data_IF_060745743108
#
_entry.id   IF_060745743108
#
_cell.length_a   1.000
_cell.length_b   1.000
_cell.length_c   1.000
_cell.angle_alpha   90.00
_cell.angle_beta   90.00
_cell.angle_gamma   90.00
#
_symmetry.space_group_name_H-M   'P 1'
#
loop_
_entity.id
_entity.type
_entity.pdbx_description
1 polymer ?
#
# COMPACT_ATOMS: atom_id res chain seq x y z
N UNK A 1 -25.93 2.32 -15.30
CA UNK A 1 -25.04 3.12 -14.18
C UNK A 1 -25.89 3.33 -12.63
N UNK A 2 -25.37 2.32 -11.33
CA UNK A 2 -26.03 2.16 -10.29
C UNK A 2 -25.06 2.68 -9.36
N UNK A 3 -25.33 3.43 -8.54
CA UNK A 3 -24.31 4.37 -7.45
C UNK A 3 -25.07 3.97 -5.85
N UNK A 4 -24.55 3.55 -4.90
CA UNK A 4 -24.75 3.21 -3.96
C UNK A 4 -23.87 3.92 -2.82
N UNK A 5 -24.52 4.60 -1.85
CA UNK A 5 -23.65 5.08 -0.77
C UNK A 5 -24.16 4.09 0.48
N UNK A 6 -22.95 3.90 1.17
CA UNK A 6 -23.21 2.90 2.36
C UNK A 6 -22.01 3.66 3.43
N UNK A 7 -22.88 3.25 4.47
CA UNK A 7 -21.55 3.54 5.75
C UNK A 7 -20.68 2.81 5.78
N UNK A 8 -19.41 3.31 5.31
CA UNK A 8 -17.86 3.41 5.04
C UNK A 8 -17.47 3.06 3.75
N UNK A 9 -18.44 3.31 3.04
CA UNK A 9 -17.75 3.11 1.46
C UNK A 9 -18.90 3.32 0.32
N UNK A 10 -18.72 3.35 -0.93
CA UNK A 10 -19.50 4.01 -1.88
C UNK A 10 -19.48 3.18 -3.14
N UNK A 11 -20.37 2.34 -3.82
CA UNK A 11 -20.22 1.38 -4.82
C UNK A 11 -20.73 1.92 -6.06
N UNK A 12 -19.74 1.66 -7.38
CA UNK A 12 -19.98 2.43 -8.55
C UNK A 12 -20.45 1.24 -9.66
N UNK A 13 -21.50 0.68 -10.17
CA UNK A 13 -21.41 -0.53 -11.07
C UNK A 13 -22.00 0.36 -12.08
N UNK A 14 -21.62 -0.16 -13.65
CA UNK A 14 -21.41 0.03 -15.12
C UNK A 14 -22.38 -1.04 -15.58
N UNK A 15 -21.74 -2.32 -15.62
CA UNK A 15 -21.98 -3.41 -16.19
C UNK A 15 -22.12 -4.53 -15.50
N UNK A 16 -22.67 -5.71 -16.02
CA UNK A 16 -22.84 -7.29 -15.55
C UNK A 16 -21.35 -7.91 -16.21
N UNK A 17 -20.08 -7.47 -15.07
CA UNK A 17 -18.98 -7.89 -15.37
C UNK A 17 -18.53 -8.52 -13.99
N UNK A 18 -17.78 -9.42 -14.12
CA UNK A 18 -17.43 -9.99 -12.73
C UNK A 18 -15.97 -9.74 -12.27
N UNK A 19 -15.42 -8.54 -12.83
CA UNK A 19 -14.21 -7.98 -12.29
C UNK A 19 -15.15 -6.70 -11.26
N UNK A 20 -14.66 -6.64 -10.27
CA UNK A 20 -14.51 -5.83 -9.08
C UNK A 20 -13.01 -4.96 -8.92
N UNK A 21 -13.00 -3.57 -8.62
CA UNK A 21 -12.08 -2.75 -8.17
C UNK A 21 -12.40 -2.45 -7.19
N UNK A 22 -11.54 -2.28 -5.93
CA UNK A 22 -12.11 -1.78 -4.64
C UNK A 22 -10.76 -1.12 -4.06
N UNK A 23 -10.73 0.03 -3.22
CA UNK A 23 -9.42 0.85 -2.65
C UNK A 23 -10.24 1.21 -1.37
N UNK A 24 -9.24 0.18 -0.74
CA UNK A 24 -9.87 -0.37 0.65
C UNK A 24 -9.45 1.03 1.76
N UNK A 25 -8.60 1.70 1.30
CA UNK A 25 -7.52 2.49 2.05
C UNK A 25 -7.49 4.22 1.21
N UNK A 26 -8.63 4.61 0.34
CA UNK A 26 -8.98 5.71 -0.06
C UNK A 26 -9.67 6.63 0.61
N UNK A 27 -9.76 6.37 2.05
CA UNK A 27 -10.99 7.54 3.07
C UNK A 27 -9.78 8.56 3.51
N UNK A 28 -10.84 9.00 4.68
CA UNK A 28 -10.09 10.27 4.90
C UNK A 28 -9.42 10.26 5.76
N UNK A 29 -8.13 10.97 5.74
CA UNK A 29 -6.85 11.16 6.01
C UNK A 29 -6.88 11.82 7.39
N UNK A 30 -6.92 11.20 8.76
CA UNK A 30 -6.76 11.83 10.24
C UNK A 30 -5.24 12.09 10.52
N UNK A 31 -4.87 12.87 11.05
CA UNK A 31 -3.88 13.21 11.71
C UNK A 31 -2.38 13.79 10.71
N UNK A 32 -2.26 12.83 9.53
CA UNK A 32 -1.27 12.40 9.00
C UNK A 32 -1.55 12.45 7.80
N UNK A 33 -1.23 13.49 6.63
CA UNK A 33 -1.61 13.51 5.39
C UNK A 33 -1.48 12.31 4.43
N UNK A 34 -0.52 11.12 4.60
CA UNK A 34 -0.09 10.09 4.44
C UNK A 34 -1.05 9.09 4.85
N UNK A 35 -1.73 8.82 5.57
CA UNK A 35 -2.71 8.13 6.63
C UNK A 35 -3.78 7.43 5.48
N UNK A 36 -3.64 8.36 4.35
CA UNK A 36 -4.82 7.30 3.24
C UNK A 36 -4.45 7.08 2.46
N UNK A 37 -4.47 6.51 0.92
CA UNK A 37 -3.74 5.88 -0.14
C UNK A 37 -4.57 7.11 -0.76
N UNK A 38 -3.53 8.10 -1.24
CA UNK A 38 -3.89 9.50 -1.80
C UNK A 38 -4.27 8.93 -3.19
N UNK A 39 -5.09 9.32 -4.22
CA UNK A 39 -5.41 9.04 -5.54
C UNK A 39 -5.58 7.53 -6.09
N UNK A 40 -5.83 6.29 -5.06
CA UNK A 40 -5.63 5.49 -5.47
C UNK A 40 -7.71 5.48 -5.90
N UNK A 41 -8.13 6.16 -5.40
CA UNK A 41 -9.79 6.16 -6.26
C UNK A 41 -9.82 6.85 -7.19
N UNK A 42 -8.96 7.64 -7.49
CA UNK A 42 -8.30 8.15 -9.45
C UNK A 42 -7.97 7.21 -10.00
N UNK A 43 -7.08 6.45 -9.41
CA UNK A 43 -6.37 5.19 -10.88
C UNK A 43 -7.52 3.78 -10.47
N UNK A 44 -7.84 3.64 -9.50
CA UNK A 44 -9.10 2.88 -9.41
C UNK A 44 -10.81 3.15 -10.14
N UNK A 45 -11.20 4.91 -10.26
CA UNK A 45 -11.92 4.69 -11.22
C UNK A 45 -11.69 4.95 -12.81
N UNK A 46 -10.28 5.31 -13.43
CA UNK A 46 -10.16 5.59 -14.44
C UNK A 46 -9.65 3.73 -14.62
N UNK A 47 -9.36 2.76 -14.46
CA UNK A 47 -9.72 1.37 -14.18
C UNK A 47 -11.09 1.33 -14.24
N UNK A 48 -11.87 1.79 -14.04
CA UNK A 48 -13.29 1.04 -13.83
C UNK A 48 -13.79 1.38 -15.21
N UNK A 49 -13.46 2.75 -15.73
CA UNK A 49 -14.04 3.37 -16.69
C UNK A 49 -13.52 2.52 -18.15
N UNK A 50 -12.50 2.16 -17.97
CA UNK A 50 -11.93 1.04 -18.69
C UNK A 50 -12.40 -0.41 -19.08
N UNK A 51 -12.24 -1.12 -17.93
CA UNK A 51 -12.77 -2.19 -17.83
C UNK A 51 -14.33 -2.99 -17.31
N UNK A 52 -14.79 -1.99 -16.96
CA UNK A 52 -16.04 -1.87 -16.81
C UNK A 52 -16.23 -2.72 -15.18
N UNK A 53 -17.43 -2.97 -14.63
CA UNK A 53 -17.69 -4.26 -13.49
C UNK A 53 -18.23 -3.20 -12.56
N UNK A 54 -17.49 -3.59 -11.30
CA UNK A 54 -18.06 -2.73 -10.34
C UNK A 54 -16.47 -2.26 -9.17
N UNK A 55 -16.66 -0.87 -8.79
CA UNK A 55 -15.83 0.06 -8.04
C UNK A 55 -16.26 0.02 -6.44
N UNK A 56 -15.75 0.02 -5.64
CA UNK A 56 -15.89 -0.29 -4.33
C UNK A 56 -14.61 0.77 -3.73
N UNK A 57 -15.34 1.64 -3.30
CA UNK A 57 -14.31 3.39 -2.61
C UNK A 57 -14.69 3.28 -1.15
N UNK A 58 -13.74 2.67 -0.32
CA UNK A 58 -13.19 3.19 1.30
C UNK A 58 -13.94 4.73 1.40
N UNK A 59 -14.40 4.95 2.62
CA UNK A 59 -15.31 6.11 2.50
C UNK A 59 -14.81 6.50 4.14
N UNK A 60 -14.12 5.18 4.81
CA UNK A 60 -13.54 5.82 6.40
C UNK A 60 -12.27 5.36 6.27
N UNK A 61 -11.66 6.17 7.52
CA UNK A 61 -10.34 6.42 7.46
C UNK A 61 -9.79 4.80 8.11
N UNK A 62 -8.47 4.47 7.42
CA UNK A 62 -8.25 3.71 7.85
C UNK A 62 -7.24 3.36 9.14
N UNK A 63 -7.17 4.49 10.21
CA UNK A 63 -6.83 4.51 11.38
C UNK A 63 -7.75 4.26 12.01
N UNK A 64 -7.00 3.06 13.17
CA UNK A 64 -7.76 2.21 13.90
C UNK A 64 -8.93 3.00 15.19
N UNK A 65 -8.66 4.23 15.40
CA UNK A 65 -9.16 4.76 16.19
C UNK A 65 -10.36 5.77 15.58
N UNK A 66 -10.25 6.39 14.60
CA UNK A 66 -11.26 6.95 14.06
C UNK A 66 -12.01 6.28 12.86
N UNK A 67 -11.92 4.97 12.19
CA UNK A 67 -12.66 3.94 11.47
C UNK A 67 -11.90 2.59 11.34
N UNK A 68 -11.78 1.97 10.05
CA UNK A 68 -11.83 0.57 9.71
C UNK A 68 -10.47 0.60 8.82
N UNK A 69 -9.43 -0.01 9.66
CA UNK A 69 -8.19 -0.57 8.67
C UNK A 69 -8.93 -1.93 7.56
N UNK A 70 -9.55 -1.96 6.81
CA UNK A 70 -9.80 -2.92 5.38
C UNK A 70 -9.26 -4.04 5.13
N UNK A 71 -8.00 -3.83 5.13
CA UNK A 71 -6.88 -4.50 4.83
C UNK A 71 -6.38 -4.89 6.33
N UNK A 72 -6.87 -5.67 7.55
CA UNK A 72 -6.40 -5.85 8.12
C UNK A 72 -6.93 -7.30 8.88
N UNK A 73 -7.33 -8.00 10.04
CA UNK A 73 -8.07 -8.65 10.90
C UNK A 73 -8.94 -8.09 11.60
N UNK A 74 -10.17 -8.79 12.14
CA UNK A 74 -11.44 -8.60 12.94
C UNK A 74 -10.61 -8.60 14.41
N UNK A 75 -10.45 -7.83 15.14
CA UNK A 75 -10.25 -7.86 16.52
C UNK A 75 -11.53 -8.45 17.48
N UNK A 76 -11.21 -9.52 18.59
CA UNK A 76 -12.46 -9.63 19.42
C UNK A 76 -13.09 -8.37 19.99
N UNK A 77 -13.75 -8.27 20.83
CA UNK A 77 -14.63 -7.47 21.35
C UNK A 77 -13.77 -6.93 22.34
N UNK A 78 -13.80 -7.73 23.33
CA UNK A 78 -12.85 -7.73 24.14
C UNK A 78 -11.45 -6.80 23.87
N UNK A 79 -10.80 -7.32 22.99
CA UNK A 79 -9.66 -6.92 22.61
C UNK A 79 -9.20 -5.70 21.87
N UNK A 80 -10.61 -5.59 21.38
CA UNK A 80 -11.02 -4.20 20.61
C UNK A 80 -11.30 -3.00 21.57
N UNK A 81 -12.27 -3.58 22.54
CA UNK A 81 -12.78 -2.16 24.10
C UNK A 81 -11.19 -2.19 24.80
N UNK A 82 -10.11 -2.99 24.90
CA UNK A 82 -9.25 -2.82 25.62
C UNK A 82 -8.46 -2.04 25.47
N UNK A 83 -8.01 -2.03 23.83
CA UNK A 83 -6.90 -1.17 23.09
C UNK A 83 -7.63 0.32 22.99
N UNK A 84 -8.78 0.61 22.87
CA UNK A 84 -9.08 1.85 22.79
C UNK A 84 -8.56 3.10 23.41
N UNK A 85 -8.52 2.85 24.99
CA UNK A 85 -7.85 3.69 25.52
C UNK A 85 -6.16 4.34 25.44
N UNK A 86 -5.27 2.84 25.29
CA UNK A 86 -3.88 3.02 24.79
C UNK A 86 -3.76 4.04 23.30
N UNK A 87 -4.87 3.54 22.33
CA UNK A 87 -4.61 4.39 21.21
C UNK A 87 -5.37 5.87 21.15
N UNK A 88 -6.10 6.15 22.70
CA UNK A 88 -6.29 7.68 21.99
C UNK A 88 -5.38 8.20 23.51
N UNK A 89 -4.86 7.48 24.23
CA UNK A 89 -3.42 8.47 25.28
C UNK A 89 -1.91 8.14 24.78
N UNK A 90 -1.65 7.43 23.86
CA UNK A 90 -0.87 7.20 23.19
C UNK A 90 0.52 6.33 24.64
N UNK A 91 -0.36 6.20 25.16
CA UNK A 91 0.04 5.68 26.76
C UNK A 91 0.96 4.47 27.15
N UNK A 92 0.94 3.47 26.10
CA UNK A 92 1.29 2.42 25.80
C UNK A 92 2.46 2.13 25.14
N UNK A 93 3.65 1.47 25.33
CA UNK A 93 4.70 1.07 24.78
C UNK A 93 4.35 1.23 22.81
N UNK A 94 5.07 2.13 22.04
CA UNK A 94 4.95 1.93 20.75
C UNK A 94 5.04 0.81 19.87
N UNK A 95 5.81 -0.81 20.83
CA UNK A 95 6.14 -1.71 19.78
C UNK A 95 4.63 -2.28 19.71
N UNK A 96 3.99 -2.35 21.22
CA UNK A 96 2.63 -3.21 21.14
C UNK A 96 1.45 -2.53 20.20
N UNK A 97 1.33 -1.25 20.20
CA UNK A 97 0.50 -0.29 19.16
C UNK A 97 1.14 -0.87 18.06
N UNK A 98 2.25 -1.00 17.64
CA UNK A 98 2.47 -1.25 16.24
C UNK A 98 2.27 -2.91 15.66
N UNK A 99 2.36 -3.63 16.90
CA UNK A 99 2.05 -5.18 16.47
C UNK A 99 0.41 -5.01 16.48
N UNK A 100 -0.42 -4.67 17.47
CA UNK A 100 -1.65 -4.52 17.10
C UNK A 100 -1.85 -4.06 15.35
N UNK A 101 -1.17 -2.75 15.39
CA UNK A 101 -2.23 -1.93 13.61
C UNK A 101 -1.26 -3.03 12.73
N UNK A 102 -0.41 -3.68 12.91
CA UNK A 102 -0.23 -5.13 12.27
C UNK A 102 -1.24 -6.30 11.77
N UNK A 103 -1.98 -6.48 12.93
CA UNK A 103 -2.90 -7.52 12.94
C UNK A 103 -4.38 -7.02 12.64
N UNK A 104 -4.96 -6.02 13.65
CA UNK A 104 -6.04 -5.90 13.34
C UNK A 104 -6.55 -4.16 12.71
N UNK A 105 -7.93 -4.30 12.23
CA UNK A 105 -8.05 -3.09 11.91
C UNK A 105 -9.09 -2.50 12.27
N UNK A 106 -9.69 -2.03 13.74
CA UNK A 106 -10.27 -1.42 14.52
C UNK A 106 -10.00 -1.03 16.18
N UNK A 107 -9.90 -0.28 16.89
CA UNK A 107 -10.52 -0.15 18.14
C UNK A 107 -11.82 0.23 18.40
N UNK A 108 -11.84 -0.13 19.44
CA UNK A 108 -13.72 0.35 20.01
C UNK A 108 -13.80 0.84 21.38
N UNK A 109 -14.57 1.84 21.47
CA UNK A 109 -14.93 2.82 22.22
C UNK A 109 -15.84 1.89 23.51
N UNK A 110 -17.03 1.45 22.60
CA UNK A 110 -17.92 0.66 23.33
C UNK A 110 -18.51 -0.38 22.47
N UNK A 111 -19.32 -1.24 22.89
CA UNK A 111 -19.94 -2.62 22.20
C UNK A 111 -20.62 -2.11 20.84
N UNK A 112 -21.67 -0.80 21.31
CA UNK A 112 -22.22 -0.40 20.00
C UNK A 112 -21.22 0.02 18.64
N UNK A 113 -19.83 0.98 19.36
CA UNK A 113 -19.37 0.99 18.47
C UNK A 113 -18.38 0.30 17.44
N UNK A 114 -17.81 -1.24 18.37
CA UNK A 114 -17.55 -2.31 17.66
C UNK A 114 -18.45 -2.69 16.69
N UNK A 115 -19.82 -3.08 16.89
CA UNK A 115 -20.87 -3.72 15.80
C UNK A 115 -20.58 -3.07 14.86
N UNK A 116 -20.82 -1.86 14.86
CA UNK A 116 -20.84 -0.84 13.86
C UNK A 116 -19.86 -0.74 12.63
N UNK A 117 -18.81 -0.57 13.46
CA UNK A 117 -17.17 -1.06 12.31
C UNK A 117 -17.08 -2.51 12.25
N UNK A 118 -17.40 -3.47 12.46
CA UNK A 118 -17.62 -4.93 12.09
C UNK A 118 -18.65 -5.28 11.06
N UNK A 119 -19.99 -4.40 11.26
CA UNK A 119 -20.84 -4.12 9.99
C UNK A 119 -20.46 -3.25 8.70
N UNK A 120 -19.80 -2.64 9.16
CA UNK A 120 -18.93 -1.67 8.13
C UNK A 120 -18.02 -2.82 7.55
N UNK A 121 -16.79 -3.17 8.07
CA UNK A 121 -15.69 -3.92 7.25
C UNK A 121 -16.82 -5.38 6.81
N UNK A 122 -18.23 -6.36 7.39
CA UNK A 122 -18.39 -7.38 6.49
C UNK A 122 -19.36 -6.48 5.06
N UNK A 123 -19.96 -5.87 5.31
CA UNK A 123 -20.33 -5.26 4.02
C UNK A 123 -19.28 -4.93 2.98
N UNK A 124 -18.29 -3.95 3.18
CA UNK A 124 -17.72 -4.04 2.31
C UNK A 124 -17.14 -5.03 1.60
N UNK A 125 -16.45 -5.66 2.60
CA UNK A 125 -16.04 -7.17 2.07
C UNK A 125 -17.10 -8.13 1.14
N UNK A 126 -18.04 -8.04 1.56
CA UNK A 126 -19.37 -8.84 0.99
C UNK A 126 -19.58 -7.84 -0.31
N UNK A 127 -19.16 -6.77 -0.32
CA UNK A 127 -19.44 -6.93 -1.79
C UNK A 127 -18.51 -6.38 -2.58
N UNK A 128 -17.24 -6.53 -2.38
CA UNK A 128 -15.62 -6.94 -2.69
C UNK A 128 -16.14 -8.46 -3.41
N UNK A 129 -16.54 -8.99 -2.81
CA UNK A 129 -16.38 -10.62 -3.04
C UNK A 129 -17.48 -11.40 -3.94
N UNK A 130 -18.31 -9.94 -4.59
CA UNK A 130 -18.86 -10.44 -5.61
C UNK A 130 -18.18 -11.14 -7.21
N UNK A 131 -16.97 -10.10 -7.07
CA UNK A 131 -15.97 -10.47 -8.15
C UNK A 131 -15.39 -11.92 -8.05
N UNK A 132 -15.31 -12.32 -9.48
CA UNK A 132 -14.52 -13.21 -9.93
C UNK A 132 -13.28 -12.79 -10.16
N UNK A 133 -12.77 -11.79 -10.52
CA UNK A 133 -11.41 -10.80 -10.61
C UNK A 133 -11.83 -9.68 -9.87
N UNK A 134 -10.76 -9.91 -8.65
CA UNK A 134 -10.74 -8.68 -7.81
C UNK A 134 -9.53 -7.77 -8.04
N UNK A 135 -9.65 -6.78 -7.97
CA UNK A 135 -8.28 -5.98 -7.92
C UNK A 135 -8.17 -4.62 -6.59
N UNK A 136 -7.23 -4.75 -6.05
CA UNK A 136 -7.23 -4.10 -5.19
C UNK A 136 -6.64 -2.94 -4.91
N UNK A 137 -6.22 -1.87 -5.17
CA UNK A 137 -5.51 -0.64 -5.96
C UNK A 137 -5.62 0.48 -4.30
N UNK A 138 -3.96 0.06 -3.80
CA UNK A 138 -3.13 0.78 -2.42
C UNK A 138 -2.03 2.12 -3.48
N UNK A 139 -1.82 2.62 -2.32
CA UNK A 139 -1.19 3.09 -2.35
C UNK A 139 0.61 2.89 -1.90
N UNK A 140 1.99 2.88 -2.73
CA UNK A 140 3.14 2.54 -2.16
C UNK A 140 3.31 3.91 -2.09
N UNK A 141 4.20 4.37 -0.57
CA UNK A 141 4.89 5.54 -0.40
C UNK A 141 6.12 5.58 -1.27
N UNK A 142 6.34 6.91 -2.24
CA UNK A 142 8.00 6.54 -2.91
C UNK A 142 9.06 6.77 -2.32
N UNK A 143 9.14 5.34 -2.05
CA UNK A 143 10.72 5.44 -0.96
C UNK A 143 11.53 4.23 -1.32
N UNK A 144 13.07 4.95 -0.78
CA UNK A 144 14.21 4.13 -1.25
C UNK A 144 13.82 2.21 -0.99
N UNK A 145 13.39 1.83 0.00
CA UNK A 145 12.57 1.09 0.29
C UNK A 145 11.98 0.22 -1.04
N UNK A 146 11.56 0.69 -1.71
CA UNK A 146 10.43 0.36 -2.81
C UNK A 146 11.67 0.46 -4.10
N UNK A 147 12.58 1.04 -4.24
CA UNK A 147 13.44 1.38 -5.12
C UNK A 147 13.67 0.29 -5.89
N UNK A 148 13.53 -0.47 -7.27
CA UNK A 148 12.71 0.46 -8.15
C UNK A 148 11.24 0.19 -8.87
N UNK A 149 10.62 -0.77 -8.06
CA UNK A 149 9.15 -0.27 -7.59
C UNK A 149 8.63 0.55 -8.41
N UNK A 150 7.81 1.29 -9.66
CA UNK A 150 6.81 2.44 -9.69
C UNK A 150 5.56 1.65 -9.39
N UNK A 151 5.36 0.20 -9.37
CA UNK A 151 4.16 -0.12 -9.12
C UNK A 151 4.63 -2.05 -9.37
N UNK A 152 3.80 -2.34 -7.63
CA UNK A 152 3.98 -3.53 -7.16
C UNK A 152 2.58 -4.38 -7.31
N UNK A 153 2.87 -5.51 -8.21
CA UNK A 153 1.76 -6.74 -8.31
C UNK A 153 2.00 -7.59 -7.30
N UNK A 154 1.06 -7.71 -6.51
CA UNK A 154 1.15 -9.16 -5.45
C UNK A 154 -0.51 -9.66 -5.48
N UNK A 155 -0.14 -10.80 -5.16
CA UNK A 155 -0.61 -12.18 -6.10
C UNK A 155 -1.31 -13.02 -4.61
N UNK A 156 -2.78 -12.96 -4.49
CA UNK A 156 -2.53 -13.85 -2.87
C UNK A 156 -2.59 -15.68 -3.47
N UNK A 157 -2.88 -16.03 -4.70
CA UNK A 157 -3.34 -17.56 -4.99
C UNK A 157 -1.79 -18.00 -5.14
N UNK A 158 -1.68 -19.28 -5.94
CA UNK A 158 -0.71 -20.32 -6.18
C UNK A 158 0.63 -19.83 -6.64
N UNK A 159 1.88 -20.77 -7.14
CA UNK A 159 2.67 -20.23 -8.03
C UNK A 159 2.89 -20.31 -9.33
N UNK A 160 1.72 -20.83 -9.90
CA UNK A 160 1.10 -21.23 -11.59
C UNK A 160 0.41 -19.83 -11.93
N UNK A 161 -0.25 -18.74 -11.28
CA UNK A 161 -0.57 -17.47 -11.67
C UNK A 161 0.73 -16.69 -11.41
N UNK A 162 1.58 -16.52 -10.59
CA UNK A 162 3.27 -15.68 -10.61
C UNK A 162 3.66 -15.71 -11.45
N UNK A 163 3.73 -17.04 -12.00
CA UNK A 163 4.55 -17.30 -13.33
C UNK A 163 4.32 -16.83 -14.61
N UNK A 164 3.33 -16.45 -14.59
CA UNK A 164 2.11 -15.80 -16.18
C UNK A 164 2.11 -14.85 -15.54
N UNK A 165 1.68 -14.19 -14.67
CA UNK A 165 2.04 -12.88 -14.14
C UNK A 165 3.00 -12.35 -14.66
N UNK A 166 4.29 -12.93 -13.88
CA UNK A 166 5.78 -12.23 -14.33
C UNK A 166 6.16 -11.91 -15.72
N UNK A 167 5.17 -12.57 -16.81
CA UNK A 167 5.51 -13.10 -18.10
C UNK A 167 5.00 -11.36 -18.52
N UNK A 168 3.46 -11.75 -18.26
CA UNK A 168 3.05 -10.25 -18.69
C UNK A 168 3.10 -8.84 -18.25
N UNK A 169 4.17 -8.72 -16.89
CA UNK A 169 4.70 -7.41 -16.13
C UNK A 169 5.87 -7.56 -16.80
N UNK A 170 6.67 -8.36 -17.40
CA UNK A 170 7.76 -7.88 -18.67
C UNK A 170 7.27 -7.27 -19.64
N UNK A 171 6.08 -7.84 -20.40
CA UNK A 171 5.34 -7.53 -21.86
C UNK A 171 5.50 -6.13 -21.73
N UNK A 172 4.58 -6.08 -20.47
CA UNK A 172 4.17 -4.30 -20.18
C UNK A 172 5.36 -3.24 -19.68
N UNK A 173 6.14 -3.86 -18.92
CA UNK A 173 7.47 -2.88 -18.97
C UNK A 173 7.88 -2.47 -20.32
N UNK A 174 8.17 -3.73 -21.25
CA UNK A 174 8.61 -3.37 -22.77
C UNK A 174 7.46 -2.27 -23.40
N UNK A 175 5.90 -2.37 -23.18
CA UNK A 175 5.40 -1.37 -23.74
C UNK A 175 5.61 0.27 -23.26
N UNK A 176 5.95 0.12 -21.97
CA UNK A 176 5.73 1.25 -21.38
C UNK A 176 7.68 1.68 -20.93
N UNK A 177 8.38 1.01 -21.24
CA UNK A 177 9.85 1.61 -21.28
C UNK A 177 10.02 2.94 -21.40
N UNK A 178 9.48 3.55 -22.76
CA UNK A 178 10.20 5.06 -23.17
C UNK A 178 9.65 6.05 -22.22
N UNK A 179 8.44 5.61 -21.44
CA UNK A 179 7.60 6.77 -20.41
C UNK A 179 8.32 6.39 -19.24
N UNK A 180 8.88 5.36 -18.57
CA UNK A 180 9.73 4.58 -17.78
C UNK A 180 10.76 5.75 -17.12
N UNK A 181 11.78 5.20 -18.91
CA UNK A 181 12.92 6.32 -18.88
C UNK A 181 12.80 7.80 -18.81
N UNK A 182 11.89 7.86 -19.83
CA UNK A 182 11.58 9.79 -19.22
C UNK A 182 10.91 10.60 -18.01
N UNK A 183 10.20 9.58 -17.48
CA UNK A 183 10.32 9.67 -15.66
C UNK A 183 11.01 9.14 -14.72
N UNK A 184 12.18 8.61 -15.31
CA UNK A 184 13.22 7.93 -14.42
C UNK A 184 14.07 9.21 -13.48
N UNK A 185 14.66 10.21 -14.06
CA UNK A 185 14.90 11.54 -12.80
C UNK A 185 13.81 12.62 -11.75
N UNK A 186 12.40 12.67 -12.42
CA UNK A 186 11.85 13.55 -12.15
C UNK A 186 11.13 12.02 -10.63
N UNK A 187 11.02 10.56 -10.55
CA UNK A 187 10.52 9.66 -9.76
C UNK A 187 11.93 9.41 -8.83
N UNK A 188 13.05 9.47 -9.11
CA UNK A 188 14.34 8.81 -8.29
C UNK A 188 14.56 10.64 -7.59
N UNK A 189 14.15 11.91 -8.11
CA UNK A 189 14.13 13.20 -7.08
C UNK A 189 12.96 12.75 -6.27
N UNK A 190 11.60 12.51 -6.85
CA UNK A 190 10.31 12.51 -5.54
C UNK A 190 11.22 11.64 -4.70
N UNK A 191 11.80 9.89 -4.61
CA UNK A 191 12.35 9.17 -3.64
C UNK A 191 13.24 10.18 -2.64
N UNK A 192 14.28 10.69 -3.16
CA UNK A 192 14.99 11.91 -1.74
C UNK A 192 14.72 12.55 -1.47
N UNK A 193 13.09 13.13 -2.02
CA UNK A 193 12.75 14.30 -1.16
C UNK A 193 11.87 13.46 -0.07
N UNK A 194 11.40 12.49 -0.63
CA UNK A 194 10.56 11.55 0.34
C UNK A 194 11.73 10.91 1.45
N UNK A 195 12.78 11.05 1.33
CA UNK A 195 13.69 10.45 2.44
C UNK A 195 14.46 11.62 3.76
N UNK A 196 14.43 12.68 2.66
CA UNK A 196 15.09 13.91 3.64
C UNK A 196 13.47 13.90 4.53
N UNK A 197 11.90 13.86 4.00
CA UNK A 197 10.81 14.27 4.81
C UNK A 197 11.01 13.10 5.64
N UNK A 198 11.46 11.74 5.29
CA UNK A 198 11.26 11.13 6.26
C UNK A 198 12.24 11.10 7.60
N UNK A 199 13.76 11.51 7.20
CA UNK A 199 14.71 11.87 8.47
C UNK A 199 14.55 12.98 9.34
N UNK A 200 14.12 13.71 8.60
CA UNK A 200 13.35 15.24 8.97
C UNK A 200 12.35 14.31 10.07
N UNK A 201 11.24 13.81 10.36
CA UNK A 201 10.26 12.86 10.76
C UNK A 201 10.83 12.32 11.64
N UNK A 202 11.99 12.03 11.78
CA UNK A 202 12.11 10.84 12.22
C UNK A 202 12.89 11.61 13.53
N UNK A 203 13.84 12.70 13.27
CA UNK A 203 14.60 13.73 14.26
C UNK A 203 13.53 14.80 15.23
N UNK A 204 12.11 15.00 14.18
CA UNK A 204 11.11 15.73 15.00
C UNK A 204 10.49 14.75 16.30
N UNK A 205 10.46 13.95 15.92
CA UNK A 205 9.69 13.24 16.86
C UNK A 205 10.61 12.35 17.46
N UNK A 206 11.63 11.67 17.23
CA UNK A 206 12.63 11.32 18.16
C UNK A 206 13.93 12.02 19.20
N UNK A 207 13.89 13.17 18.17
CA UNK A 207 15.08 14.22 18.87
C UNK A 207 16.32 14.06 18.32
N UNK A 208 16.56 12.42 17.98
CA UNK A 208 17.96 12.39 16.92
C UNK A 208 17.56 10.91 16.04
N UNK A 209 18.39 10.88 15.00
CA UNK A 209 18.29 9.89 14.45
C UNK A 209 19.18 8.77 14.53
N UNK A 210 18.99 7.98 15.25
CA UNK A 210 19.62 6.74 15.73
C UNK A 210 19.18 5.42 16.10
N UNK A 211 19.28 3.93 15.70
CA UNK A 211 18.76 2.90 15.09
C UNK A 211 18.44 2.48 16.81
N UNK A 212 19.28 2.99 18.01
CA UNK A 212 18.83 2.37 19.31
C UNK A 212 17.45 2.88 19.65
N UNK A 213 17.49 4.44 19.15
CA UNK A 213 16.52 5.28 19.70
C UNK A 213 14.63 5.44 19.02
N UNK A 214 14.58 5.03 17.53
CA UNK A 214 13.97 5.13 16.80
C UNK A 214 12.92 3.95 17.23
N UNK A 215 11.93 3.56 17.39
CA UNK A 215 11.12 2.46 17.47
C UNK A 215 10.04 2.24 16.54
N UNK A 216 9.63 1.07 16.95
CA UNK A 216 8.11 0.78 15.77
C UNK A 216 8.50 0.78 14.41
N UNK A 217 7.21 1.62 13.37
CA UNK A 217 7.04 1.84 12.51
C UNK A 217 8.19 2.45 12.15
N UNK A 218 9.01 3.52 12.62
CA UNK A 218 9.87 3.92 12.15
C UNK A 218 11.05 3.34 11.83
N UNK A 219 11.25 2.30 13.28
CA UNK A 219 12.75 1.64 13.16
C UNK A 219 12.41 0.49 11.68
N UNK A 220 11.17 -0.04 11.64
CA UNK A 220 10.79 -1.10 10.87
C UNK A 220 11.45 -0.37 9.15
N UNK A 221 10.78 0.58 9.36
CA UNK A 221 11.01 1.57 7.39
C UNK A 221 12.42 1.97 7.62
N UNK A 222 12.78 2.43 8.42
CA UNK A 222 14.59 2.76 8.53
C UNK A 222 15.29 1.22 7.95
N UNK A 223 15.02 0.25 8.90
CA UNK A 223 15.67 -1.05 8.43
C UNK A 223 15.49 -1.40 7.12
N UNK A 224 14.26 -1.42 6.49
CA UNK A 224 14.00 -1.61 5.16
C UNK A 224 14.74 -0.54 4.37
N UNK A 225 14.85 0.71 4.59
CA UNK A 225 15.82 1.34 3.53
C UNK A 225 17.72 1.03 3.44
N UNK A 226 17.47 0.83 5.06
CA UNK A 226 19.45 0.37 5.15
C UNK A 226 20.01 -1.24 4.00
N UNK A 227 18.70 -1.96 4.31
CA UNK A 227 18.79 -3.18 3.03
C UNK A 227 18.96 -2.76 1.87
N UNK A 228 17.74 -1.71 1.19
CA UNK A 228 18.10 -1.05 -0.34
C UNK A 228 19.45 -0.70 0.17
N UNK A 229 19.80 0.44 0.39
CA UNK A 229 21.60 0.83 0.43
C UNK A 229 22.54 -0.35 0.26
N UNK A 230 22.44 -1.27 1.12
CA UNK A 230 23.48 -2.22 0.96
C UNK A 230 23.10 -2.98 -0.10
N UNK A 231 22.36 -3.28 -1.03
CA UNK A 231 22.37 -3.51 -1.69
C UNK A 231 22.69 -2.65 -3.08
N UNK A 232 22.64 -1.57 -3.28
CA UNK A 232 22.54 -0.79 -4.52
C UNK A 232 23.34 0.26 -4.62
N UNK A 233 24.20 1.16 -2.76
CA UNK A 233 24.66 2.15 -3.00
C UNK A 233 26.15 1.26 -3.33
N UNK A 234 27.21 2.42 -3.54
CA UNK A 234 28.35 2.11 -3.39
C UNK A 234 29.18 2.30 -2.33
N UNK A 235 30.07 0.74 -2.17
CA UNK A 235 30.97 0.57 -0.90
C UNK A 235 31.20 1.63 0.16
N UNK A 236 31.71 2.55 -0.62
CA UNK A 236 32.11 3.52 -0.44
C UNK A 236 30.94 4.20 1.03
N UNK A 237 29.77 4.62 0.58
CA UNK A 237 29.07 5.19 1.11
C UNK A 237 27.95 4.40 2.54
N UNK A 238 28.32 2.79 1.73
CA UNK A 238 27.31 2.28 3.02
C UNK A 238 28.28 1.91 4.08
N UNK A 239 30.02 1.61 3.77
CA UNK A 239 30.88 2.14 4.59
C UNK A 239 31.03 2.82 5.65
N UNK A 240 30.21 4.65 5.06
CA UNK A 240 30.32 5.86 5.59
C UNK A 240 28.88 5.67 6.63
N UNK A 241 28.12 5.05 5.96
CA UNK A 241 26.53 4.80 6.81
C UNK A 241 26.98 3.80 8.34
N UNK A 242 27.69 2.87 7.88
CA UNK A 242 28.24 1.67 8.88
C UNK A 242 28.86 2.33 10.06
N UNK A 243 29.90 2.89 9.47
CA UNK A 243 31.11 3.48 10.75
C UNK A 243 30.09 4.40 11.35
N UNK A 244 29.82 5.43 10.97
CA UNK A 244 28.19 6.53 11.99
C UNK A 244 27.38 6.79 11.33
N UNK A 245 26.55 6.34 11.95
CA UNK A 245 25.05 6.45 11.53
C UNK A 245 24.19 7.44 12.02
N UNK A 246 24.12 8.51 10.44
CA UNK A 246 23.88 9.73 11.14
C UNK A 246 22.62 10.60 9.78
N UNK A 247 21.96 11.36 9.92
CA UNK A 247 21.30 11.85 8.88
C UNK A 247 22.32 12.25 7.46
N UNK A 248 23.41 12.72 7.72
CA UNK A 248 24.17 13.03 6.37
C UNK A 248 24.85 11.59 5.32
N UNK A 249 24.96 11.08 6.57
CA UNK A 249 25.78 9.85 5.31
C UNK A 249 24.75 8.85 5.23
N UNK A 250 23.66 8.87 5.85
CA UNK A 250 22.40 8.30 5.50
C UNK A 250 22.03 8.25 3.86
N UNK A 251 21.88 10.01 4.08
CA UNK A 251 21.36 10.43 2.51
C UNK A 251 22.05 10.58 1.41
N UNK A 252 24.00 10.51 1.92
CA UNK A 252 24.56 10.24 0.98
C UNK A 252 24.77 8.58 0.60
N UNK A 253 24.29 7.84 1.73
CA UNK A 253 23.98 6.45 0.64
C UNK A 253 22.77 5.92 -0.16
N UNK A 254 21.48 7.15 0.54
CA UNK A 254 20.55 7.26 -0.45
C UNK A 254 20.95 7.47 -1.79
N UNK A 255 21.75 8.75 -1.69
CA UNK A 255 22.06 9.59 -3.26
C UNK A 255 22.72 9.07 -4.09
N UNK A 256 23.51 7.98 -4.14
CA UNK A 256 24.43 6.73 -4.33
C UNK A 256 23.26 5.81 -4.63
N UNK A 257 22.59 5.21 -4.02
CA UNK A 257 21.09 4.04 -4.17
C UNK A 257 20.55 4.68 -5.66
N UNK A 258 20.16 6.23 -5.39
CA UNK A 258 19.45 6.53 -6.60
C UNK A 258 20.20 6.44 -7.49
N UNK A 259 21.52 7.25 -8.25
CA UNK A 259 22.48 7.09 -9.05
C UNK A 259 22.62 5.56 -9.48
N UNK A 260 22.74 4.29 -8.68
CA UNK A 260 22.96 3.18 -9.35
C UNK A 260 22.01 1.81 -9.41
N UNK A 261 20.80 2.89 -8.58
CA UNK A 261 19.57 1.85 -9.30
C UNK A 261 18.93 2.09 -10.50
N UNK A 262 18.50 0.61 -11.18
CA UNK A 262 18.00 0.85 -12.52
C UNK A 262 16.44 1.51 -12.66
N UNK A 263 16.31 1.69 -13.73
CA UNK A 263 14.89 2.65 -13.98
C UNK A 263 13.73 1.85 -13.43
N UNK A 264 12.91 2.98 -12.86
CA UNK A 264 11.67 2.59 -12.42
C UNK A 264 10.75 1.87 -13.48
N UNK A 265 10.30 0.45 -12.43
CA UNK A 265 9.08 -0.46 -13.07
C UNK A 265 8.14 -0.98 -12.75
N UNK A 266 7.40 -1.79 -13.60
CA UNK A 266 6.60 -2.71 -12.22
C UNK A 266 7.43 -3.80 -12.02
N UNK A 267 7.10 -4.55 -10.84
CA UNK A 267 7.22 -5.44 -10.53
C UNK A 267 6.33 -6.38 -9.63
N UNK A 268 6.43 -7.36 -9.68
CA UNK A 268 6.00 -8.74 -9.00
C UNK A 268 5.92 -8.91 -7.35
N UNK A 269 5.86 -8.58 -6.62
CA UNK A 269 5.88 -8.78 -5.10
C UNK A 269 7.59 -8.56 -4.74
N UNK A 270 7.73 -7.30 -5.02
CA UNK A 270 9.46 -6.82 -4.72
C UNK A 270 9.58 -6.11 -3.87
N UNK A 271 8.80 -5.75 -3.30
CA UNK A 271 8.48 -4.77 -1.95
C UNK A 271 7.65 -5.33 -1.12
N UNK A 272 6.36 -5.62 -1.69
CA UNK A 272 5.45 -6.05 -0.83
C UNK A 272 5.24 -7.51 -1.29
N UNK A 273 4.98 -8.21 -0.27
CA UNK A 273 3.98 -9.74 -0.37
C UNK A 273 2.85 -9.72 0.57
N UNK A 274 1.64 -10.17 0.05
CA UNK A 274 0.63 -10.21 0.47
C UNK A 274 0.38 -10.88 2.04
N UNK A 275 1.31 -11.16 2.54
CA UNK A 275 1.56 -11.72 4.22
C UNK A 275 0.80 -10.55 4.60
N UNK A 276 0.84 -9.29 4.92
CA UNK A 276 0.14 -8.44 5.72
C UNK A 276 -1.44 -8.11 5.31
N UNK A 277 -1.61 -8.46 4.26
CA UNK A 277 -3.18 -8.23 4.12
C UNK A 277 -4.20 -9.59 4.46
N UNK A 278 -4.17 -9.55 5.75
CA UNK A 278 -4.74 -10.88 6.44
C UNK A 278 -6.36 -10.87 6.86
N UNK A 279 -6.94 -9.54 6.08
CA UNK A 279 -8.34 -9.85 5.60
C UNK A 279 -8.85 -9.84 4.42
N UNK A 280 -8.49 -9.33 3.63
CA UNK A 280 -8.67 -9.86 2.40
C UNK A 280 -8.11 -11.65 2.54
N UNK A 281 -7.24 -11.93 2.58
CA UNK A 281 -6.89 -13.27 2.38
C UNK A 281 -8.07 -13.91 3.18
N UNK A 282 -8.22 -13.67 4.26
CA UNK A 282 -9.31 -14.41 4.95
C UNK A 282 -10.86 -13.98 4.36
N UNK A 283 -11.04 -13.23 4.15
CA UNK A 283 -12.32 -13.19 2.71
C UNK A 283 -12.27 -12.94 1.73
N UNK A 284 -11.48 -13.28 0.89
CA UNK A 284 -11.15 -13.53 -0.73
C UNK A 284 -10.81 -15.28 -1.10
N UNK A 285 -9.84 -15.49 -0.38
CA UNK A 285 -9.26 -16.70 -0.86
C UNK A 285 -10.20 -18.09 -0.42
N UNK A 286 -10.81 -18.11 0.94
CA UNK A 286 -11.54 -19.39 1.00
C UNK A 286 -12.50 -19.31 -0.03
N UNK A 287 -12.23 -18.44 -1.47
CA UNK A 287 -13.38 -18.92 -2.21
C UNK A 287 -12.52 -19.14 -3.53
N UNK A 288 -12.99 -20.18 -3.82
CA UNK A 288 -12.51 -21.05 -4.77
C UNK A 288 -12.87 -20.17 -6.41
N UNK A 289 -12.02 -19.92 -7.18
CA UNK A 289 -11.63 -19.52 -8.59
C UNK A 289 -11.96 -18.40 -8.47
N UNK A 290 -11.50 -17.58 -7.51
CA UNK A 290 -11.40 -16.18 -8.02
C UNK A 290 -9.73 -15.65 -8.07
N UNK A 291 -9.18 -14.65 -8.60
CA UNK A 291 -8.26 -13.58 -8.88
C UNK A 291 -8.21 -12.59 -8.18
N UNK A 292 -7.07 -12.74 -7.22
CA UNK A 292 -7.42 -11.40 -6.27
C UNK A 292 -5.79 -11.05 -7.06
N UNK A 293 -5.55 -9.50 -6.98
CA UNK A 293 -4.37 -8.81 -7.58
C UNK A 293 -4.53 -7.68 -6.78
N UNK A 294 -4.05 -7.60 -5.61
CA UNK A 294 -3.16 -6.46 -5.07
C UNK A 294 -2.30 -5.59 -5.97
N UNK A 295 -2.39 -4.44 -6.18
CA UNK A 295 -1.47 -2.89 -6.86
C UNK A 295 -0.84 -1.94 -6.00
N UNK A 296 0.09 -2.06 -5.55
CA UNK A 296 0.85 -1.27 -5.16
C UNK A 296 1.46 -0.06 -5.79
N UNK A 297 0.52 1.32 -5.97
CA UNK A 297 1.35 1.55 -7.25
C UNK A 297 1.57 3.03 -6.51
N UNK A 298 2.80 3.52 -6.69
CA UNK A 298 3.50 4.62 -6.53
C UNK A 298 2.64 5.79 -6.31
N UNK A 299 2.73 6.96 -5.08
CA UNK A 299 2.28 8.10 -4.77
C UNK A 299 2.77 8.60 -5.87
N UNK A 300 4.23 8.78 -6.46
CA UNK A 300 4.37 9.24 -7.45
C UNK A 300 3.51 9.36 -9.18
N UNK A 301 3.21 7.95 -9.58
CA UNK A 301 2.35 7.58 -10.56
C UNK A 301 0.96 7.55 -10.47
N UNK A 302 0.69 7.45 -9.36
CA UNK A 302 -0.50 8.17 -9.24
C UNK A 302 -1.39 9.34 -8.67
N UNK A 303 -0.52 10.22 -8.40
CA UNK A 303 -0.52 11.63 -8.46
C UNK A 303 -0.61 12.50 -9.26
N UNK A 304 0.91 12.19 -10.49
CA UNK A 304 1.23 12.71 -11.72
C UNK A 304 0.34 12.18 -13.22
N UNK A 305 0.22 10.67 -12.83
CA UNK A 305 0.25 9.93 -14.21
C UNK A 305 -0.61 9.00 -13.87
N UNK A 306 -2.29 9.36 -13.77
CA UNK A 306 -2.75 8.29 -13.05
C UNK A 306 -3.77 7.76 -14.46
N UNK A 307 -3.93 8.50 -15.38
CA UNK A 307 -4.16 7.70 -15.84
C UNK A 307 -3.30 6.21 -17.19
N UNK A 308 -1.81 6.73 -17.04
CA UNK A 308 -0.36 5.78 -17.18
C UNK A 308 -1.34 4.76 -16.56
N UNK A 309 -0.95 4.70 -14.77
CA UNK A 309 -1.06 3.94 -14.22
C UNK A 309 -2.04 3.14 -14.31
N UNK A 310 -3.70 3.43 -14.91
CA UNK A 310 -4.98 2.68 -15.13
C UNK A 310 -4.51 1.61 -16.47
N UNK A 311 -3.74 2.75 -17.32
CA UNK A 311 -3.75 1.43 -18.02
C UNK A 311 -2.48 0.68 -18.53
N UNK A 312 -1.36 0.80 -17.54
CA UNK A 312 -0.59 -0.44 -16.64
C UNK A 312 -1.45 -1.33 -16.21
N UNK A 313 -2.48 -1.16 -15.62
CA UNK A 313 -2.82 -2.38 -14.27
C UNK A 313 -4.04 -2.52 -15.98
N UNK A 314 -4.42 -1.88 -16.35
CA UNK A 314 -5.97 -2.78 -17.53
C UNK A 314 -5.17 -3.54 -18.51
N UNK A 315 -3.80 -2.89 -18.63
CA UNK A 315 -3.03 -3.82 -19.76
C UNK A 315 -2.86 -5.38 -19.34
N UNK A 316 -2.27 -5.17 -18.06
CA UNK A 316 -1.71 -6.34 -16.70
C UNK A 316 -3.04 -7.31 -16.90
N UNK A 317 -4.30 -6.76 -16.40
CA UNK A 317 -5.59 -7.44 -16.29
C UNK A 317 -5.61 -8.37 -17.54
N UNK A 318 -5.98 -7.35 -18.46
CA UNK A 318 -6.73 -7.78 -19.89
C UNK A 318 -4.89 -8.60 -20.39
N UNK A 319 -4.00 -8.99 -20.07
CA UNK A 319 -3.24 -9.96 -21.05
C UNK A 319 -3.77 -10.76 -19.92
N UNK A 320 -3.74 -11.56 -18.64
CA UNK A 320 -4.35 -12.29 -17.97
C UNK A 320 -5.04 -13.17 -18.20
N UNK A 321 -5.83 -12.53 -19.29
CA UNK A 321 -7.35 -13.55 -19.78
C UNK A 321 -8.30 -13.89 -18.87
N UNK A 322 -8.51 -12.83 -17.76
CA UNK A 322 -9.70 -13.22 -16.69
C UNK A 322 -10.77 -12.86 -16.95
N UNK A 323 -11.43 -13.27 -18.08
CA UNK A 323 -12.71 -12.94 -18.45
C UNK A 323 -13.69 -14.14 -18.57
#
# INVERSE_FOLDING_TARGET
MIISFKAGYSVYQDKENNIVIATPHSGPAFETSTARDDNSETVASLCWKKMGGTLVVANVSRKRLWGVDLNRDIPSMEIALKMFKPFMEEAIDSDVLHDYRKKFAWVAKDEIDYNNRLEIYENFWGEVSKGECIILIHRALTRIKNMSSLMDIVVFNDGEHKNKIKDVIREVNIKYYEFLKKIEPAYKKMVLFEEERFVSNILRVFGAFDLDKVKGEYKSHLMQDVEKIKVFSSPKYYKYLKEEFNPQNFLRAVKSVIENAPAPQITLEYAFDGSLALGPRKKLCPLNGKVVIEVESSRFLNFWYPEVASEMISDIIEKLNLK
#
